data_IF_262667254519
#
_entry.id   IF_262667254519
#
_cell.length_a   1.000
_cell.length_b   1.000
_cell.length_c   1.000
_cell.angle_alpha   90.00
_cell.angle_beta   90.00
_cell.angle_gamma   90.00
#
_symmetry.space_group_name_H-M   'P 1'
#
loop_
_entity.id
_entity.type
_entity.pdbx_description
1 polymer ?
#
# COMPACT_ATOMS: atom_id res chain seq x y z
N UNK A 1 23.04 -12.00 -16.47
CA UNK A 1 22.73 -12.80 -15.48
C UNK A 1 21.82 -13.58 -16.05
N UNK A 2 20.96 -13.91 -16.94
CA UNK A 2 20.10 -14.25 -17.75
C UNK A 2 20.69 -15.81 -18.00
N UNK A 3 21.96 -15.73 -18.88
CA UNK A 3 23.04 -17.28 -19.44
C UNK A 3 23.30 -18.27 -17.86
N UNK A 4 23.80 -17.37 -16.98
CA UNK A 4 23.94 -17.88 -15.71
C UNK A 4 22.70 -18.36 -14.95
N UNK A 5 21.96 -17.77 -14.90
CA UNK A 5 20.64 -18.40 -14.00
C UNK A 5 20.10 -19.56 -14.69
N UNK A 6 19.86 -19.44 -16.20
CA UNK A 6 19.53 -20.43 -16.80
C UNK A 6 20.65 -22.24 -16.99
N UNK A 7 21.55 -21.59 -16.78
CA UNK A 7 22.85 -22.74 -16.60
C UNK A 7 22.11 -23.53 -14.91
N UNK A 8 22.38 -22.68 -14.26
CA UNK A 8 22.30 -23.18 -12.51
C UNK A 8 21.02 -23.76 -12.29
N UNK A 9 19.32 -23.12 -13.35
CA UNK A 9 18.24 -23.89 -13.40
C UNK A 9 18.16 -25.41 -14.16
N UNK A 10 19.31 -25.31 -15.12
CA UNK A 10 19.66 -26.48 -15.81
C UNK A 10 20.07 -27.90 -15.02
N UNK A 11 21.58 -27.09 -14.33
CA UNK A 11 21.99 -28.29 -14.01
C UNK A 11 22.40 -28.44 -12.31
N UNK A 12 21.96 -27.86 -11.58
CA UNK A 12 22.07 -27.56 -10.14
C UNK A 12 20.88 -28.96 -9.82
N UNK A 13 21.80 -29.41 -9.02
CA UNK A 13 21.43 -30.65 -8.08
C UNK A 13 20.79 -29.84 -6.39
N UNK A 14 21.22 -28.91 -6.09
CA UNK A 14 21.48 -28.15 -4.65
C UNK A 14 19.93 -26.67 -4.94
N UNK A 15 18.83 -27.87 -4.07
CA UNK A 15 17.90 -26.33 -4.13
C UNK A 15 17.99 -24.96 -3.65
N UNK A 16 19.31 -24.65 -2.86
CA UNK A 16 19.74 -23.53 -2.59
C UNK A 16 20.41 -22.65 -3.09
N UNK A 17 21.49 -23.04 -3.96
CA UNK A 17 22.17 -22.13 -5.32
C UNK A 17 20.61 -21.74 -5.89
N UNK A 18 20.32 -22.73 -6.58
CA UNK A 18 18.37 -22.29 -7.20
C UNK A 18 17.72 -21.41 -6.81
N UNK A 19 17.46 -21.40 -5.52
CA UNK A 19 16.79 -20.08 -4.69
C UNK A 19 17.41 -18.90 -4.56
N UNK A 20 18.55 -19.30 -4.61
CA UNK A 20 19.54 -17.81 -4.46
C UNK A 20 19.76 -17.01 -5.79
N UNK A 21 19.30 -18.17 -7.03
CA UNK A 21 19.97 -17.86 -8.07
C UNK A 21 18.77 -17.03 -8.82
N UNK A 22 17.15 -17.58 -8.57
CA UNK A 22 16.26 -16.83 -8.59
C UNK A 22 15.86 -15.94 -7.97
N UNK A 23 16.10 -15.29 -6.56
CA UNK A 23 16.15 -14.16 -6.14
C UNK A 23 16.95 -13.05 -6.90
N UNK A 24 18.10 -13.46 -7.25
CA UNK A 24 18.83 -12.45 -7.27
C UNK A 24 18.66 -11.93 -8.95
N UNK A 25 18.21 -13.22 -9.60
CA UNK A 25 17.68 -12.87 -11.28
C UNK A 25 16.77 -11.93 -11.06
N UNK A 26 15.43 -12.35 -10.17
CA UNK A 26 14.01 -11.38 -9.66
C UNK A 26 14.59 -9.54 -9.52
N UNK A 27 15.48 -10.12 -8.98
CA UNK A 27 16.01 -8.66 -8.11
C UNK A 27 16.55 -7.70 -9.31
N UNK A 28 17.18 -8.41 -9.82
CA UNK A 28 18.32 -7.46 -11.49
C UNK A 28 17.01 -7.08 -12.78
N UNK A 29 16.10 -8.31 -12.71
CA UNK A 29 14.70 -7.80 -13.45
C UNK A 29 13.91 -6.49 -12.77
N UNK A 30 13.63 -6.17 -11.57
CA UNK A 30 13.03 -5.38 -11.06
C UNK A 30 13.97 -3.81 -10.70
N UNK A 31 15.33 -3.75 -10.69
CA UNK A 31 16.09 -3.26 -11.02
C UNK A 31 15.99 -2.10 -12.36
N UNK A 32 15.74 -3.07 -13.35
CA UNK A 32 15.66 -2.04 -14.86
C UNK A 32 14.59 -2.02 -15.05
N UNK A 33 13.24 -2.28 -14.03
CA UNK A 33 12.23 -1.77 -14.56
C UNK A 33 11.31 -2.94 -15.46
N UNK A 34 11.67 -3.84 -15.17
CA UNK A 34 11.08 -4.76 -16.17
C UNK A 34 10.16 -5.85 -15.26
N UNK A 35 9.34 -5.22 -14.54
CA UNK A 35 8.23 -5.69 -13.44
C UNK A 35 7.52 -7.11 -14.37
N UNK A 36 7.02 -7.36 -15.60
CA UNK A 36 6.48 -8.15 -16.10
C UNK A 36 7.12 -9.80 -15.89
N UNK A 37 8.60 -9.23 -16.36
CA UNK A 37 9.48 -10.54 -16.15
C UNK A 37 9.57 -10.71 -14.45
N UNK A 38 10.10 -10.16 -14.00
CA UNK A 38 10.18 -10.05 -12.53
C UNK A 38 8.97 -11.00 -11.50
N UNK A 39 7.76 -10.16 -11.70
CA UNK A 39 6.58 -10.94 -11.07
C UNK A 39 6.31 -12.27 -11.60
N UNK A 40 6.40 -12.71 -13.27
CA UNK A 40 6.26 -13.91 -13.24
C UNK A 40 7.27 -14.75 -12.88
N UNK A 41 8.70 -14.61 -12.25
CA UNK A 41 9.23 -15.41 -12.23
C UNK A 41 9.52 -15.95 -10.65
N UNK A 42 8.96 -14.61 -9.79
CA UNK A 42 8.41 -14.67 -8.42
C UNK A 42 7.04 -15.57 -8.39
N UNK A 43 6.44 -15.18 -9.29
CA UNK A 43 5.38 -16.50 -9.20
C UNK A 43 5.47 -17.94 -9.23
N UNK A 44 6.26 -18.14 -10.76
CA UNK A 44 6.74 -19.10 -11.06
C UNK A 44 7.35 -20.10 -9.94
N UNK A 45 7.56 -19.20 -9.27
CA UNK A 45 9.13 -20.05 -8.65
C UNK A 45 8.29 -20.42 -6.59
N UNK A 46 6.86 -20.34 -6.93
CA UNK A 46 6.11 -20.73 -5.33
C UNK A 46 7.44 -20.17 -4.03
N UNK A 47 7.70 -19.05 -3.98
CA UNK A 47 9.08 -18.99 -2.63
C UNK A 47 8.27 -18.70 -1.50
N UNK A 48 6.71 -17.89 -1.68
CA UNK A 48 6.32 -17.38 -0.79
C UNK A 48 5.73 -18.52 0.11
N UNK A 49 5.20 -19.88 -0.13
CA UNK A 49 5.07 -20.55 1.01
C UNK A 49 6.75 -21.59 1.50
N UNK A 50 7.62 -21.72 0.96
CA UNK A 50 8.78 -22.31 1.39
C UNK A 50 9.96 -21.36 1.96
N UNK A 51 9.93 -20.00 1.91
CA UNK A 51 10.86 -18.82 2.36
C UNK A 51 10.82 -19.34 4.00
N UNK A 52 9.69 -19.45 4.65
CA UNK A 52 9.81 -19.77 5.75
C UNK A 52 10.55 -20.77 6.87
N UNK A 53 10.87 -21.46 6.25
CA UNK A 53 11.69 -22.94 6.39
C UNK A 53 13.28 -22.45 5.78
N UNK A 54 13.31 -21.62 4.84
CA UNK A 54 14.92 -21.30 4.44
C UNK A 54 16.07 -20.81 5.33
N UNK A 55 17.41 -20.60 5.07
CA UNK A 55 18.53 -20.25 5.52
C UNK A 55 18.20 -18.59 6.22
N UNK A 56 18.09 -18.07 7.47
CA UNK A 56 18.32 -16.17 7.39
C UNK A 56 18.39 -15.79 6.25
N UNK A 57 19.98 -15.72 6.12
CA UNK A 57 20.32 -14.85 4.54
C UNK A 57 19.62 -15.04 3.66
N UNK A 58 18.76 -16.07 3.52
CA UNK A 58 18.50 -16.04 1.98
C UNK A 58 16.76 -15.60 2.00
N UNK A 59 16.35 -15.89 3.32
CA UNK A 59 15.19 -14.59 4.01
C UNK A 59 15.60 -13.37 3.70
N UNK A 60 16.54 -12.90 4.29
CA UNK A 60 17.00 -11.39 4.02
C UNK A 60 16.95 -10.90 2.65
N UNK A 61 17.42 -11.74 1.36
CA UNK A 61 17.69 -11.95 0.59
C UNK A 61 16.22 -11.58 -0.46
N UNK A 62 15.12 -12.16 -0.15
CA UNK A 62 14.01 -12.42 -0.30
C UNK A 62 12.89 -11.67 0.09
N UNK A 63 13.26 -11.05 1.19
CA UNK A 63 13.12 -9.70 1.91
C UNK A 63 13.23 -8.23 0.99
N UNK A 64 14.83 -8.51 0.81
CA UNK A 64 15.19 -6.95 -0.53
C UNK A 64 14.29 -7.23 -1.54
N UNK A 65 14.42 -8.48 -2.16
CA UNK A 65 13.57 -8.69 -3.18
C UNK A 65 12.14 -8.41 -3.69
N UNK A 66 11.68 -8.44 -2.83
CA UNK A 66 10.27 -8.15 -2.50
C UNK A 66 9.88 -6.64 -2.31
N UNK A 67 10.66 -5.66 -1.81
CA UNK A 67 10.77 -4.83 -1.17
C UNK A 67 11.16 -3.72 -3.14
N UNK A 68 12.37 -4.59 -3.30
CA UNK A 68 12.79 -4.09 -5.19
C UNK A 68 11.42 -4.26 -5.94
N UNK A 69 10.75 -5.41 -6.13
CA UNK A 69 9.73 -5.60 -6.85
C UNK A 69 8.52 -4.76 -6.63
N UNK A 70 8.47 -4.06 -5.46
CA UNK A 70 7.33 -3.56 -4.75
C UNK A 70 7.70 -1.58 -5.40
N UNK A 71 9.29 -1.32 -5.11
CA UNK A 71 9.36 0.08 -5.99
C UNK A 71 9.76 -0.38 -6.96
N UNK A 72 9.58 -1.06 -8.25
CA UNK A 72 9.48 -1.64 -9.69
C UNK A 72 7.77 -1.27 -9.59
N UNK A 73 6.99 -1.83 -9.22
CA UNK A 73 5.51 -1.93 -9.58
C UNK A 73 5.53 -0.52 -9.12
N UNK A 74 5.89 0.24 -8.04
CA UNK A 74 5.50 1.49 -8.04
C UNK A 74 5.97 2.65 -9.44
N UNK A 75 7.33 2.29 -9.30
CA UNK A 75 7.94 2.89 -10.95
C UNK A 75 7.35 2.91 -12.33
N UNK A 76 6.20 1.96 -12.47
CA UNK A 76 5.30 1.54 -13.46
C UNK A 76 3.69 1.47 -13.33
N UNK A 77 3.62 2.83 -12.19
CA UNK A 77 2.47 2.98 -12.27
C UNK A 77 1.20 2.49 -11.42
N UNK A 78 1.85 0.79 -11.23
CA UNK A 78 0.84 0.04 -9.98
C UNK A 78 0.85 -0.03 -8.86
N UNK A 79 0.13 1.02 -8.27
CA UNK A 79 0.45 1.25 -7.08
C UNK A 79 -0.93 0.18 -6.30
N UNK A 80 -1.96 -0.61 -6.67
CA UNK A 80 -2.22 -1.82 -5.93
C UNK A 80 -1.08 -2.42 -5.76
N UNK A 81 -0.51 -3.22 -6.30
CA UNK A 81 0.48 -4.16 -6.62
C UNK A 81 2.19 -3.69 -5.43
N UNK A 82 2.34 -2.42 -5.94
CA UNK A 82 3.42 -2.12 -5.21
C UNK A 82 2.94 -1.62 -3.64
N UNK A 83 1.89 -1.41 -3.46
CA UNK A 83 1.33 -1.07 -2.17
C UNK A 83 0.85 -2.65 -1.16
N UNK A 84 0.43 -3.84 -1.71
CA UNK A 84 0.26 -5.00 -1.81
C UNK A 84 1.84 -5.32 -1.19
N UNK A 85 2.84 -5.75 -1.81
CA UNK A 85 4.15 -5.90 -2.08
C UNK A 85 4.51 -5.47 -0.67
N UNK A 86 4.42 -4.34 -0.07
CA UNK A 86 5.25 -3.89 0.41
C UNK A 86 4.77 -3.89 2.24
N UNK A 87 3.19 -3.86 2.51
CA UNK A 87 2.26 -4.10 3.64
C UNK A 87 2.99 -4.59 4.60
N UNK A 88 3.22 -6.12 4.46
CA UNK A 88 3.91 -7.06 5.47
C UNK A 88 5.01 -6.41 6.02
N UNK A 89 5.51 -5.88 5.24
CA UNK A 89 7.38 -5.68 5.56
C UNK A 89 7.18 -3.81 6.30
N UNK A 90 6.52 -2.97 6.17
CA UNK A 90 5.60 -1.98 6.52
C UNK A 90 5.38 -1.89 7.72
N UNK A 91 4.03 -2.89 7.76
CA UNK A 91 3.11 -2.64 8.69
C UNK A 91 4.10 -3.67 10.00
N UNK A 92 5.14 -4.39 9.61
CA UNK A 92 5.67 -5.17 10.82
C UNK A 92 6.51 -3.85 11.68
N UNK A 93 6.73 -2.61 11.70
CA UNK A 93 8.02 -1.62 12.38
C UNK A 93 9.13 -2.35 12.29
N UNK A 94 9.03 -3.47 12.07
CA UNK A 94 10.66 -3.93 12.23
C UNK A 94 11.37 -3.88 10.80
N UNK A 95 11.24 -3.51 9.45
CA UNK A 95 11.58 -3.36 8.47
C UNK A 95 12.85 -3.54 8.27
N UNK A 96 13.78 -2.28 9.32
CA UNK A 96 15.00 -2.11 8.87
C UNK A 96 16.35 -4.04 9.66
N UNK A 97 15.32 -4.95 10.37
CA UNK A 97 15.95 -5.68 10.68
C UNK A 97 15.58 -6.98 9.70
N UNK A 98 14.37 -7.01 9.18
CA UNK A 98 14.02 -7.43 8.26
C UNK A 98 14.77 -7.42 6.74
N UNK A 99 15.08 -6.47 6.70
CA UNK A 99 16.45 -6.37 5.29
C UNK A 99 17.64 -6.20 5.18
N UNK A 100 18.45 -6.59 6.97
CA UNK A 100 19.76 -6.76 7.20
C UNK A 100 20.81 -5.61 7.51
N UNK A 101 19.40 -4.42 7.67
CA UNK A 101 20.36 -3.14 7.53
C UNK A 101 20.87 -2.91 8.46
N UNK A 102 20.72 -3.55 9.81
CA UNK A 102 20.62 -2.98 11.64
C UNK A 102 19.99 -3.61 12.42
N UNK A 103 20.02 -3.20 13.58
CA UNK A 103 19.17 -3.66 14.62
C UNK A 103 18.42 -2.65 15.34
N UNK A 104 17.03 -2.33 15.63
CA UNK A 104 16.58 -1.38 16.24
C UNK A 104 17.20 -1.24 17.63
N UNK A 105 17.23 0.16 18.36
CA UNK A 105 17.69 -0.39 19.56
C UNK A 105 16.53 -0.46 20.42
N UNK A 106 15.26 -0.84 20.44
CA UNK A 106 14.37 -1.42 20.89
C UNK A 106 14.23 -2.92 20.74
N UNK A 107 15.25 -3.49 20.19
CA UNK A 107 15.08 -5.13 20.49
C UNK A 107 16.52 -5.17 20.60
N UNK A 108 17.31 -4.42 21.15
CA UNK A 108 18.48 -4.37 21.98
C UNK A 108 17.63 -4.83 23.50
N UNK A 109 16.76 -4.64 23.84
CA UNK A 109 16.72 -4.48 25.59
C UNK A 109 16.25 -6.35 25.53
N UNK A 110 15.84 -7.04 24.80
CA UNK A 110 15.71 -8.34 24.72
C UNK A 110 16.45 -9.03 24.37
N UNK A 111 17.33 -9.32 23.59
CA UNK A 111 17.92 -9.80 23.00
C UNK A 111 19.38 -10.59 23.77
N UNK A 112 20.01 -12.03 23.81
CA UNK A 112 21.11 -12.38 23.89
C UNK A 112 22.43 -11.96 22.91
N UNK A 113 23.40 -11.55 24.13
CA UNK A 113 24.64 -11.03 23.78
C UNK A 113 25.38 -11.63 22.32
N UNK A 114 25.13 -13.11 22.25
CA UNK A 114 25.38 -14.27 21.32
C UNK A 114 24.61 -14.09 20.01
N UNK A 115 22.90 -14.10 19.87
CA UNK A 115 22.52 -13.77 19.00
C UNK A 115 22.83 -12.81 17.97
N UNK A 116 23.08 -11.41 18.83
CA UNK A 116 23.53 -10.24 18.53
C UNK A 116 24.68 -10.15 17.53
N UNK A 117 25.75 -10.79 18.11
CA UNK A 117 26.91 -10.84 17.23
C UNK A 117 27.12 -11.84 15.94
N UNK A 118 25.62 -12.68 15.79
CA UNK A 118 25.51 -13.41 14.96
C UNK A 118 24.70 -13.00 13.98
N UNK A 119 23.73 -11.84 14.26
CA UNK A 119 23.00 -11.06 13.49
C UNK A 119 23.58 -9.86 13.05
N UNK A 120 24.70 -9.44 13.78
CA UNK A 120 25.69 -8.32 12.96
C UNK A 120 26.53 -9.14 12.19
N UNK A 121 26.94 -9.86 12.41
CA UNK A 121 27.72 -10.38 10.88
C UNK A 121 26.90 -11.00 9.61
N UNK A 122 25.33 -10.96 9.66
CA UNK A 122 24.77 -11.26 8.90
C UNK A 122 24.16 -10.22 7.95
N UNK A 123 24.45 -8.74 8.71
CA UNK A 123 24.67 -7.62 8.06
C UNK A 123 25.00 -7.14 6.74
N UNK A 124 23.89 -7.21 5.48
CA UNK A 124 24.63 -6.40 4.52
C UNK A 124 25.37 -5.35 4.24
N UNK A 125 26.36 -5.22 3.66
CA UNK A 125 27.19 -4.06 3.86
C UNK A 125 26.43 -2.59 2.98
N UNK A 126 26.74 -1.25 3.36
CA UNK A 126 26.46 0.03 3.45
C UNK A 126 25.95 0.20 2.03
N UNK A 127 26.70 -0.13 1.05
CA UNK A 127 26.24 -0.08 -0.21
C UNK A 127 25.01 -1.12 -1.09
N UNK A 128 25.19 -1.71 -0.47
CA UNK A 128 23.55 -3.08 -0.55
C UNK A 128 22.56 -2.20 -0.07
N UNK A 129 22.36 -1.09 0.79
CA UNK A 129 21.08 -0.67 1.60
C UNK A 129 20.16 0.08 1.02
N UNK A 130 19.03 -0.44 0.98
CA UNK A 130 18.20 0.68 0.65
C UNK A 130 17.16 1.62 1.33
N UNK A 131 17.49 2.67 0.76
CA UNK A 131 16.83 3.58 2.10
C UNK A 131 15.10 3.49 2.29
N UNK A 132 15.16 3.43 4.05
CA UNK A 132 14.37 3.41 4.46
C UNK A 132 13.15 4.25 4.54
N UNK A 133 13.51 5.06 4.44
CA UNK A 133 12.90 6.22 4.49
C UNK A 133 12.36 6.41 2.59
N UNK A 134 13.06 6.14 1.58
CA UNK A 134 12.28 6.10 0.19
C UNK A 134 11.58 4.92 0.25
N UNK A 135 11.44 3.73 1.07
CA UNK A 135 10.62 2.52 1.67
C UNK A 135 9.26 2.97 1.91
N UNK A 136 9.12 3.80 2.76
CA UNK A 136 7.55 4.90 3.77
C UNK A 136 7.52 5.22 2.55
N UNK A 137 8.21 6.23 1.85
CA UNK A 137 7.46 7.29 0.89
C UNK A 137 6.51 6.38 -0.01
N UNK A 138 7.36 5.08 -0.73
CA UNK A 138 6.38 4.36 -1.36
C UNK A 138 5.15 3.47 -1.08
N UNK A 139 5.24 3.19 -0.04
CA UNK A 139 4.59 2.42 0.46
C UNK A 139 3.30 3.99 0.94
N UNK A 140 3.70 5.13 1.90
CA UNK A 140 2.55 6.08 2.32
C UNK A 140 2.14 6.58 0.84
N UNK A 141 2.85 7.18 0.14
CA UNK A 141 2.21 7.61 -1.11
C UNK A 141 1.30 6.60 -1.85
N UNK A 142 1.51 5.39 -2.30
CA UNK A 142 0.78 4.04 -2.84
C UNK A 142 -0.72 3.95 -2.16
N UNK A 143 -0.56 4.05 -0.59
CA UNK A 143 -1.44 3.95 0.26
C UNK A 143 -2.74 5.09 0.20
N UNK A 144 -2.16 6.26 0.00
CA UNK A 144 -2.38 7.80 -0.10
C UNK A 144 -3.53 7.22 -1.67
N UNK A 145 -2.78 7.26 -2.40
CA UNK A 145 -3.79 6.88 -3.56
C UNK A 145 -4.81 6.20 -4.08
N UNK A 146 -4.40 4.60 -2.64
CA UNK A 146 -5.82 4.07 -2.83
C UNK A 146 -6.87 4.18 -2.25
N UNK A 147 -6.38 4.71 -0.09
CA UNK A 147 -7.76 5.09 0.06
C UNK A 147 -8.03 6.21 0.30
N UNK A 148 -7.64 7.41 -0.38
CA UNK A 148 -8.46 8.87 -0.54
C UNK A 148 -9.55 8.79 -1.24
N UNK A 149 -9.73 7.76 -2.86
CA UNK A 149 -10.44 7.81 -3.68
C UNK A 149 -11.52 7.01 -3.11
N UNK A 150 -10.91 5.80 -2.17
CA UNK A 150 -12.07 4.74 -1.13
C UNK A 150 -12.64 5.56 -0.46
N UNK A 151 -12.20 6.48 0.68
CA UNK A 151 -12.73 6.85 1.57
C UNK A 151 -13.82 7.84 0.99
N UNK A 152 -13.71 8.64 -0.05
CA UNK A 152 -14.44 9.51 -0.71
C UNK A 152 -15.78 9.09 -1.09
N UNK A 153 -15.46 7.62 -2.30
CA UNK A 153 -16.49 7.01 -2.66
C UNK A 153 -17.24 6.63 -1.74
N UNK A 154 -16.95 6.21 -0.12
CA UNK A 154 -17.88 4.97 0.67
C UNK A 154 -17.79 6.20 1.89
N UNK A 155 -17.87 7.11 1.41
CA UNK A 155 -17.88 8.50 2.86
C UNK A 155 -19.65 8.09 3.40
N UNK A 156 -20.24 7.43 3.15
CA UNK A 156 -22.46 7.43 3.44
C UNK A 156 -22.21 5.79 3.53
N UNK A 157 -21.51 4.93 2.59
CA UNK A 157 -21.39 3.23 3.69
C UNK A 157 -20.99 3.11 5.03
N UNK A 158 -21.65 2.35 5.82
CA UNK A 158 -21.51 2.25 7.32
C UNK A 158 -20.09 1.01 7.20
N UNK A 159 -19.93 0.21 5.85
CA UNK A 159 -18.81 -0.85 5.87
C UNK A 159 -17.18 0.10 5.57
N UNK A 160 -16.73 0.79 6.57
CA UNK A 160 -15.05 1.17 6.19
C UNK A 160 -14.32 0.02 6.05
N UNK A 161 -13.81 -0.12 5.47
CA UNK A 161 -12.83 -1.36 4.74
C UNK A 161 -11.49 -0.72 5.30
N UNK A 162 -10.77 -0.54 5.64
CA UNK A 162 -9.40 0.22 6.20
C UNK A 162 -8.71 -0.77 5.51
N UNK A 163 -7.93 -0.17 4.19
CA UNK A 163 -6.99 -1.01 3.88
C UNK A 163 -5.66 -1.00 4.06
N UNK A 164 -5.47 0.46 4.84
CA UNK A 164 -4.25 0.30 5.36
C UNK A 164 -4.16 1.00 6.93
N UNK A 165 -3.76 0.26 7.76
CA UNK A 165 -3.72 0.69 9.10
C UNK A 165 -2.63 1.62 9.46
N UNK A 166 -1.58 0.98 8.75
CA UNK A 166 -0.51 2.18 9.08
C UNK A 166 -0.46 3.84 8.71
N UNK A 167 -1.30 3.69 7.64
CA UNK A 167 -1.91 5.22 6.92
C UNK A 167 -2.61 5.67 8.19
N UNK A 168 -3.51 5.13 8.76
CA UNK A 168 -4.42 5.48 8.73
C UNK A 168 -4.25 6.06 10.83
N UNK A 169 -2.87 5.56 11.12
CA UNK A 169 -2.66 5.93 12.33
C UNK A 169 -1.47 6.66 12.07
N UNK A 170 -1.03 6.89 10.97
CA UNK A 170 -0.21 8.40 10.62
C UNK A 170 -1.30 8.99 10.54
N UNK A 171 -2.18 9.16 9.92
CA UNK A 171 -3.09 10.54 9.44
C UNK A 171 -3.66 10.49 10.60
N UNK A 172 -3.79 9.77 12.02
CA UNK A 172 -4.54 10.03 13.40
C UNK A 172 -3.57 10.86 14.50
N UNK A 173 -2.52 10.31 14.17
CA UNK A 173 -1.14 11.20 14.86
C UNK A 173 -1.04 12.93 14.24
N UNK A 174 -1.37 12.99 12.81
CA UNK A 174 -1.07 14.13 12.38
C UNK A 174 -1.90 15.16 12.34
N UNK A 175 -3.44 14.40 12.94
CA UNK A 175 -4.33 15.25 13.13
C UNK A 175 -4.76 15.62 14.59
N UNK A 176 -3.81 14.70 15.53
CA UNK A 176 -3.76 15.07 16.83
C UNK A 176 -2.86 16.32 17.67
N UNK A 177 -1.79 16.74 16.49
CA UNK A 177 -1.16 17.62 16.78
C UNK A 177 -2.14 19.32 16.74
N UNK A 178 -2.31 19.49 17.75
CA UNK A 178 -3.37 21.16 17.68
C UNK A 178 -2.55 22.23 16.68
N UNK A 179 -1.10 21.95 16.53
CA UNK A 179 -0.37 22.81 15.78
C UNK A 179 0.49 21.97 14.86
N UNK A 180 -0.44 22.53 13.44
CA UNK A 180 0.00 21.69 12.38
C UNK A 180 1.33 23.13 12.00
N UNK A 181 2.62 22.75 11.66
CA UNK A 181 3.83 23.44 11.58
C UNK A 181 3.46 23.10 9.80
N UNK A 182 4.43 24.15 8.75
CA UNK A 182 5.08 23.48 7.53
C UNK A 182 5.44 22.37 7.39
N UNK A 183 5.34 21.44 6.90
CA UNK A 183 6.21 19.91 6.42
C UNK A 183 7.40 19.83 6.90
N UNK A 184 7.90 19.04 7.18
CA UNK A 184 9.75 19.12 7.52
C UNK A 184 9.99 17.73 7.51
N UNK A 185 9.49 16.56 8.16
CA UNK A 185 9.71 15.64 7.77
C UNK A 185 8.65 15.02 6.89
N UNK A 186 9.18 13.83 5.66
CA UNK A 186 8.52 13.26 4.81
C UNK A 186 7.16 12.95 5.13
N UNK A 187 6.94 12.41 6.58
CA UNK A 187 5.26 11.53 6.87
C UNK A 187 4.32 13.04 6.53
N UNK A 188 5.11 14.00 7.42
CA UNK A 188 4.24 15.20 7.21
C UNK A 188 4.21 15.82 6.14
N UNK A 189 4.98 15.90 5.15
CA UNK A 189 4.41 15.62 3.62
C UNK A 189 3.22 15.01 3.02
N UNK A 190 3.39 13.75 3.67
CA UNK A 190 2.14 13.05 2.83
C UNK A 190 1.37 12.82 3.33
N UNK A 191 1.08 13.52 4.78
CA UNK A 191 0.02 13.83 5.71
C UNK A 191 -0.73 15.32 4.93
N UNK A 192 0.17 16.19 4.77
CA UNK A 192 -0.25 17.37 4.19
C UNK A 192 -1.04 17.07 3.23
N UNK A 193 -0.39 16.55 2.15
CA UNK A 193 -0.58 16.46 0.80
C UNK A 193 -2.06 15.50 0.04
N UNK A 194 -2.32 14.64 1.79
CA UNK A 194 -3.47 13.62 2.36
C UNK A 194 -4.65 14.66 2.28
N UNK A 195 -4.50 15.31 2.77
CA UNK A 195 -5.66 16.54 3.07
C UNK A 195 -6.00 17.71 2.06
N UNK A 196 -5.08 17.83 1.14
CA UNK A 196 -5.28 18.45 0.33
C UNK A 196 -5.85 18.08 -0.79
N UNK A 197 -5.37 16.26 -0.80
CA UNK A 197 -6.40 15.29 -1.59
C UNK A 197 -7.31 15.27 -1.22
N UNK A 198 -7.92 15.41 -0.23
CA UNK A 198 -9.10 15.34 0.09
C UNK A 198 -9.83 16.14 0.13
N UNK A 199 -9.44 17.80 -0.42
CA UNK A 199 -9.82 18.76 -0.75
C UNK A 199 -9.92 19.09 -2.12
N UNK A 200 -9.38 18.31 -2.97
CA UNK A 200 -10.11 18.07 -4.14
C UNK A 200 -8.69 18.71 -5.13
N UNK A 201 -7.58 19.89 -3.96
CA UNK A 201 -6.52 20.59 -4.66
C UNK A 201 -5.26 19.88 -5.54
N UNK A 202 -5.19 19.35 -6.07
CA UNK A 202 -4.20 18.59 -6.74
C UNK A 202 -2.89 19.86 -7.01
N UNK A 203 -2.56 20.61 -6.91
CA UNK A 203 -2.05 21.67 -6.56
C UNK A 203 -1.13 21.90 -5.61
N UNK A 204 -1.99 21.71 -4.70
CA UNK A 204 -1.37 21.97 -3.32
C UNK A 204 -0.80 20.72 -3.09
N UNK A 205 -1.26 19.38 -3.10
CA UNK A 205 -0.95 18.06 -3.20
C UNK A 205 0.02 17.93 -3.64
N UNK A 206 0.52 18.14 -5.05
CA UNK A 206 1.45 18.20 -6.23
C UNK A 206 2.87 19.08 -5.32
N UNK A 207 2.70 20.26 -4.60
CA UNK A 207 3.83 20.94 -4.08
C UNK A 207 4.29 20.51 -2.73
N UNK A 208 3.35 20.00 -1.92
CA UNK A 208 3.35 19.10 -0.61
C UNK A 208 4.10 17.99 -1.22
N UNK A 209 3.74 17.25 -1.97
CA UNK A 209 5.04 15.68 -2.28
C UNK A 209 6.40 16.10 -3.08
N UNK A 210 6.16 17.43 -3.66
CA UNK A 210 7.68 18.25 -4.16
C UNK A 210 8.67 19.42 -3.33
N UNK A 211 8.13 19.13 -2.07
CA UNK A 211 8.51 19.81 -0.92
C UNK A 211 10.35 19.76 -1.41
N UNK A 212 10.41 21.13 -0.81
CA UNK A 212 11.86 21.58 -1.14
C UNK A 212 13.30 21.42 -1.24
N UNK A 213 13.67 20.16 -0.73
CA UNK A 213 14.60 19.03 -0.17
C UNK A 213 14.66 18.19 -1.58
N UNK A 214 13.96 18.18 -2.81
CA UNK A 214 13.98 16.52 -3.19
C UNK A 214 14.41 17.03 -4.77
N UNK A 215 14.83 18.41 -4.99
CA UNK A 215 14.99 19.38 -6.26
C UNK A 215 15.73 18.20 -6.98
N UNK A 216 17.05 17.57 -6.57
CA UNK A 216 18.21 16.85 -7.21
C UNK A 216 17.78 15.44 -7.59
N UNK A 217 16.62 14.97 -7.07
CA UNK A 217 16.45 13.29 -8.09
C UNK A 217 15.37 13.38 -9.19
N UNK A 218 14.84 14.32 -9.87
CA UNK A 218 13.58 14.92 -10.37
C UNK A 218 14.12 16.17 -11.11
N UNK A 219 15.39 15.98 -12.44
CA UNK A 219 15.18 17.34 -14.05
C UNK A 219 14.30 16.63 -14.54
N UNK A 220 13.77 17.90 -15.47
CA UNK A 220 12.65 18.73 -15.08
C UNK A 220 11.61 18.45 -16.05
N UNK A 221 9.93 18.63 -15.32
CA UNK A 221 8.93 18.60 -16.01
C UNK A 221 8.61 20.28 -16.48
N UNK A 222 8.22 20.61 -17.37
CA UNK A 222 8.47 21.84 -18.01
C UNK A 222 7.16 22.82 -17.08
N UNK A 223 7.42 23.54 -16.43
CA UNK A 223 6.48 24.86 -16.04
C UNK A 223 5.83 25.40 -17.51
N UNK A 224 4.48 25.27 -17.73
CA UNK A 224 3.69 26.04 -17.98
C UNK A 224 2.07 25.71 -18.08
N UNK A 225 0.94 26.25 -17.47
CA UNK A 225 1.05 28.07 -17.90
C UNK A 225 -0.33 28.37 -16.79
N UNK A 226 -0.26 29.51 -16.47
CA UNK A 226 -1.28 29.88 -15.65
C UNK A 226 -2.73 29.91 -16.78
N UNK A 227 -4.26 30.05 -15.91
CA UNK A 227 -5.50 31.05 -16.54
C UNK A 227 -6.62 30.37 -17.49
N UNK A 228 -7.17 30.49 -17.29
CA UNK A 228 -8.55 30.25 -17.90
C UNK A 228 -9.63 29.15 -18.01
N UNK A 229 -10.54 29.56 -18.21
CA UNK A 229 -12.22 28.81 -17.79
C UNK A 229 -12.17 27.04 -18.43
N UNK A 230 -12.71 26.59 -16.98
CA UNK A 230 -13.74 25.77 -17.14
C UNK A 230 -14.07 24.16 -18.39
N UNK A 231 -12.84 23.56 -18.36
CA UNK A 231 -13.42 22.04 -18.68
C UNK A 231 -12.63 21.36 -17.74
N UNK A 232 -12.96 19.67 -17.63
CA UNK A 232 -13.07 18.73 -16.17
C UNK A 232 -11.07 18.92 -16.77
N UNK A 233 -10.76 18.79 -17.99
CA UNK A 233 -9.33 18.13 -18.75
C UNK A 233 -8.82 19.31 -18.52
N UNK A 234 -9.12 20.57 -18.58
CA UNK A 234 -8.01 22.00 -18.19
C UNK A 234 -7.92 22.33 -16.83
N UNK A 235 -8.94 21.60 -15.67
CA UNK A 235 -8.82 21.36 -14.29
C UNK A 235 -7.90 20.39 -14.04
N UNK A 236 -7.49 19.74 -14.33
CA UNK A 236 -6.99 18.35 -14.03
C UNK A 236 -4.92 18.23 -14.97
N UNK A 237 -5.53 18.82 -15.94
CA UNK A 237 -4.10 18.85 -17.28
C UNK A 237 -4.28 18.14 -17.95
N UNK A 238 -5.26 17.04 -17.61
CA UNK A 238 -5.59 15.25 -18.68
C UNK A 238 -5.93 15.76 -19.99
N UNK A 239 -5.70 14.71 -20.43
CA UNK A 239 -6.24 14.09 -22.19
C UNK A 239 -7.68 14.31 -21.87
N UNK A 240 -8.88 14.34 -23.19
CA UNK A 240 -9.84 14.69 -22.79
C UNK A 240 -10.32 12.54 -23.08
N UNK A 241 -9.66 12.14 -23.55
CA UNK A 241 -9.74 10.80 -23.74
C UNK A 241 -9.67 9.76 -22.75
N UNK A 242 -8.43 10.27 -21.69
CA UNK A 242 -8.45 9.85 -20.39
C UNK A 242 -9.18 9.82 -19.38
N UNK A 243 -9.81 11.54 -19.84
CA UNK A 243 -10.83 12.03 -18.72
C UNK A 243 -12.25 11.21 -18.80
N UNK A 244 -12.11 10.50 -20.26
CA UNK A 244 -13.60 9.91 -20.23
C UNK A 244 -13.43 8.41 -20.31
N UNK A 245 -12.31 7.83 -20.20
CA UNK A 245 -11.55 6.28 -19.70
C UNK A 245 -12.01 6.76 -18.05
N UNK A 246 -11.56 7.41 -17.76
CA UNK A 246 -11.87 7.49 -16.10
C UNK A 246 -13.38 7.51 -15.67
N UNK A 247 -13.89 8.63 -15.98
CA UNK A 247 -15.65 8.77 -15.93
C UNK A 247 -16.31 7.28 -16.47
N UNK A 248 -16.26 6.96 -17.42
CA UNK A 248 -16.65 5.62 -18.32
C UNK A 248 -16.28 4.64 -17.16
N UNK A 249 -15.52 4.30 -16.37
CA UNK A 249 -15.04 2.96 -15.73
C UNK A 249 -15.62 3.43 -13.99
N UNK A 250 -15.39 4.80 -13.22
CA UNK A 250 -16.39 5.16 -12.85
C UNK A 250 -17.81 4.87 -12.48
N UNK A 251 -18.50 5.09 -13.86
CA UNK A 251 -19.78 5.14 -13.95
C UNK A 251 -20.33 3.41 -13.62
N UNK A 252 -19.40 2.38 -14.09
CA UNK A 252 -19.42 0.70 -15.08
C UNK A 252 -19.01 0.54 -13.17
N UNK A 253 -18.37 0.64 -12.51
CA UNK A 253 -18.12 0.42 -11.27
C UNK A 253 -19.08 1.25 -10.32
N UNK A 254 -20.29 1.60 -10.61
CA UNK A 254 -21.62 2.52 -10.00
C UNK A 254 -21.06 3.12 -8.64
N UNK A 255 -19.58 3.91 -9.07
CA UNK A 255 -18.43 4.69 -8.13
C UNK A 255 -19.54 6.33 -8.35
N UNK A 256 -20.08 6.52 -9.96
CA UNK A 256 -20.89 7.88 -9.73
C UNK A 256 -22.15 7.53 -10.17
N UNK A 257 -23.11 8.19 -9.73
CA UNK A 257 -24.68 7.98 -10.38
C UNK A 257 -24.89 9.16 -11.52
N UNK A 258 -23.99 8.62 -12.73
CA UNK A 258 -23.95 10.17 -13.99
C UNK A 258 -24.15 8.98 -15.22
N UNK A 259 -24.80 9.50 -15.97
CA UNK A 259 -24.64 9.33 -17.57
C UNK A 259 -23.77 10.20 -18.06
N UNK A 260 -23.34 9.65 -19.50
CA UNK A 260 -22.56 10.54 -19.99
C UNK A 260 -23.21 10.74 -21.69
N UNK A 261 -23.37 11.85 -21.71
CA UNK A 261 -23.80 12.02 -23.38
C UNK A 261 -22.83 12.34 -24.27
N UNK A 262 -22.80 11.68 -24.89
CA UNK A 262 -21.74 11.42 -26.53
C UNK A 262 -20.94 12.31 -26.67
N UNK A 263 -22.80 13.22 -27.80
CA UNK A 263 -22.86 14.28 -28.54
C UNK A 263 -22.17 15.69 -27.68
N UNK A 264 -22.39 15.83 -26.44
CA UNK A 264 -21.95 17.18 -25.68
C UNK A 264 -20.69 17.07 -24.53
N UNK A 265 -20.21 15.75 -24.86
CA UNK A 265 -19.06 15.52 -23.71
C UNK A 265 -19.61 15.87 -22.51
N UNK A 266 -21.05 15.94 -21.89
CA UNK A 266 -21.37 16.39 -20.45
C UNK A 266 -21.84 15.27 -19.86
N UNK A 267 -21.40 15.42 -18.88
CA UNK A 267 -21.61 14.34 -17.88
C UNK A 267 -23.10 15.00 -16.74
N UNK A 268 -23.99 14.09 -17.08
CA UNK A 268 -25.43 14.18 -16.19
C UNK A 268 -25.46 13.42 -15.05
N UNK A 269 -25.64 13.90 -13.98
CA UNK A 269 -25.71 13.73 -12.58
C UNK A 269 -27.31 13.23 -12.17
N UNK A 270 -27.29 11.91 -12.09
CA UNK A 270 -28.57 11.83 -11.79
C UNK A 270 -29.27 12.19 -10.29
N UNK A 271 -29.65 12.63 -10.06
CA UNK A 271 -29.96 13.42 -8.44
C UNK A 271 -30.94 12.62 -7.63
N UNK A 272 -29.33 11.67 -6.97
CA UNK A 272 -29.96 10.54 -5.90
C UNK A 272 -29.08 10.54 -4.81
N UNK A 273 -28.47 12.02 -4.65
CA UNK A 273 -27.56 11.83 -3.30
C UNK A 273 -28.92 11.80 -2.22
N UNK A 274 -28.56 10.91 -1.07
CA UNK A 274 -29.47 10.67 -0.15
C UNK A 274 -29.37 12.10 0.87
N UNK A 275 -30.06 12.36 1.25
CA UNK A 275 -29.73 13.36 2.65
C UNK A 275 -29.37 12.49 3.65
N UNK A 276 -28.73 13.76 4.65
CA UNK A 276 -28.16 13.34 5.47
C UNK A 276 -29.08 12.50 6.54
N UNK A 277 -30.05 12.86 7.15
CA UNK A 277 -31.24 11.45 7.59
C UNK A 277 -31.43 10.56 6.52
N UNK A 278 -31.30 10.11 5.29
CA UNK A 278 -31.28 8.86 4.70
C UNK A 278 -30.25 8.58 5.01
N UNK A 279 -28.75 9.01 5.06
CA UNK A 279 -28.06 8.32 4.96
C UNK A 279 -27.42 7.72 6.55
N UNK A 280 -28.11 8.46 7.72
CA UNK A 280 -28.11 8.13 8.78
C UNK A 280 -29.04 6.41 8.95
N UNK A 281 -30.39 6.47 8.25
CA UNK A 281 -31.22 5.60 8.59
C UNK A 281 -30.76 4.28 7.86
N UNK A 282 -29.94 4.19 6.70
CA UNK A 282 -29.15 3.53 5.80
C UNK A 282 -27.59 2.56 6.75
N UNK A 283 -27.58 3.97 7.53
CA UNK A 283 -26.00 2.94 8.66
C UNK A 283 -26.55 2.43 9.80
N UNK A 284 -27.52 2.56 10.35
CA UNK A 284 -28.52 1.75 11.27
C UNK A 284 -28.96 0.64 10.88
N UNK A 285 -29.65 0.82 9.51
CA UNK A 285 -30.27 -0.33 9.30
C UNK A 285 -28.97 -1.72 9.18
N UNK A 286 -27.87 -1.32 8.35
CA UNK A 286 -26.64 -1.83 8.53
C UNK A 286 -26.05 -2.76 9.32
N UNK A 287 -26.22 -1.55 10.40
CA UNK A 287 -25.45 -2.04 11.87
C UNK A 287 -26.87 -2.88 12.42
N UNK A 288 -28.18 -2.64 12.28
CA UNK A 288 -28.77 -3.69 12.68
C UNK A 288 -28.98 -4.70 12.58
N UNK A 289 -28.91 -4.81 10.87
CA UNK A 289 -29.02 -6.10 10.41
C UNK A 289 -27.50 -6.93 10.85
N UNK A 290 -26.26 -6.39 11.61
CA UNK A 290 -25.18 -7.04 12.19
C UNK A 290 -25.73 -7.04 13.46
N UNK A 291 -26.54 -7.11 13.67
CA UNK A 291 -26.89 -7.76 15.53
C UNK A 291 -27.42 -9.15 15.10
N UNK A 292 -26.25 -9.96 15.64
CA UNK A 292 -26.74 -11.82 15.78
C UNK A 292 -28.12 -11.07 16.26
N UNK A 293 -29.02 -12.45 15.37
CA UNK A 293 -30.71 -11.95 15.49
C UNK A 293 -30.51 -12.13 17.04
N UNK A 294 -31.92 -11.43 17.41
CA UNK A 294 -32.38 -11.89 19.26
C UNK A 294 -32.74 -12.94 19.82
N UNK A 295 -32.85 -14.05 18.44
CA UNK A 295 -32.65 -15.72 18.48
C UNK A 295 -31.37 -16.56 18.85
N UNK A 296 -30.37 -15.80 18.86
CA UNK A 296 -29.42 -16.57 19.36
C UNK A 296 -29.31 -16.51 21.09
N UNK A 297 -29.84 -15.74 21.20
CA UNK A 297 -29.98 -15.50 23.03
C UNK A 297 -30.87 -16.29 23.94
N UNK A 298 -31.96 -17.39 22.95
CA UNK A 298 -33.31 -17.70 23.24
C UNK A 298 -32.95 -19.23 23.85
N UNK A 299 -31.61 -19.84 23.34
CA UNK A 299 -31.25 -21.01 24.02
C UNK A 299 -30.41 -21.09 25.46
N UNK A 300 -31.57 -21.63 26.40
CA UNK A 300 -31.24 -21.12 28.29
C UNK A 300 -29.87 -22.31 27.64
N UNK A 301 -29.07 -22.04 28.99
CA UNK A 301 -27.96 -23.07 28.85
C UNK A 301 -28.30 -24.69 29.49
N UNK A 302 -28.12 -25.47 28.86
CA UNK A 302 -28.62 -26.97 29.00
C UNK A 302 -28.19 -26.88 30.71
N UNK A 303 -29.13 -27.88 31.32
CA UNK A 303 -28.52 -27.89 32.44
C UNK A 303 -27.45 -28.82 33.06
N UNK A 304 -26.74 -28.55 34.24
CA UNK A 304 -25.75 -29.05 34.44
C UNK A 304 -26.30 -31.15 34.89
N UNK A 305 -25.23 -31.39 34.06
CA UNK A 305 -25.10 -33.02 34.85
C UNK A 305 -25.05 -33.59 36.21
N UNK A 306 -26.23 -33.44 36.91
CA UNK A 306 -26.11 -34.36 38.14
C UNK A 306 -25.27 -35.50 37.92
N UNK A 307 -23.74 -35.73 38.57
CA UNK A 307 -23.60 -37.02 38.46
C UNK A 307 -24.26 -38.06 40.12
N UNK A 308 -25.02 -38.63 39.01
CA UNK A 308 -26.11 -39.66 39.35
C UNK A 308 -25.19 -40.44 41.05
N UNK A 309 -24.24 -39.93 41.90
CA UNK A 309 -24.61 -41.05 42.71
C UNK A 309 -25.55 -42.26 42.39
N UNK A 310 -24.87 -43.74 42.02
CA UNK A 310 -25.24 -45.16 42.10
C UNK A 310 -24.55 -45.69 43.43
N UNK A 311 -24.80 -46.45 44.61
CA UNK A 311 -24.69 -47.01 45.55
C UNK A 311 -23.73 -47.96 45.16
#
# INVERSE_FOLDING_TARGET
MERLCKYIYAKDRTDRIRTCAILCHIYHHALHSRWYQARDLMLMSHLQDNIQHADPPVQILYNRTMVQLGICAFRQGLTKDAHNALLDIQSSGRAKELLGQGLLLRSLQERNQEQEKVERRRQVPFHLHINLELLECVYLVSAMLLEIPYMAAHESDARRRMISKQFHHQLRVGERQPLLGPPESMREHVVAASKAMKMGDWKTCHKAMMGRGRRDWLVPFPEALLSVSMTPSDMFELDLPTVHSIISKMIINEELMASLDQPTQTVVMHRTEPTAQQNLALQLAEKLGWSPSPDLVIHPPPPPKVLGLQA
#
